data_IF_405765772407
#
_entry.id   IF_405765772407
#
_cell.length_a   1.000
_cell.length_b   1.000
_cell.length_c   1.000
_cell.angle_alpha   90.00
_cell.angle_beta   90.00
_cell.angle_gamma   90.00
#
_symmetry.space_group_name_H-M   'P 1'
#
loop_
_entity.id
_entity.type
_entity.pdbx_description
1 polymer ?
#
# COMPACT_ATOMS: atom_id res chain seq x y z
N UNK A 1 -36.72 -39.72 -3.96
CA UNK A 1 -36.51 -39.96 -5.07
C UNK A 1 -37.26 -39.04 -5.92
N UNK A 2 -37.19 -38.25 -6.35
CA UNK A 2 -37.55 -37.31 -7.34
C UNK A 2 -36.91 -36.27 -8.19
N UNK A 3 -36.97 -36.37 -9.40
CA UNK A 3 -36.06 -35.70 -10.63
C UNK A 3 -36.94 -34.50 -10.63
N UNK A 4 -36.10 -33.22 -11.03
CA UNK A 4 -37.00 -31.99 -11.46
C UNK A 4 -36.17 -31.81 -12.75
N UNK A 5 -37.25 -31.82 -13.94
CA UNK A 5 -36.97 -31.49 -15.20
C UNK A 5 -36.84 -29.87 -15.38
N UNK A 6 -36.11 -29.57 -15.89
CA UNK A 6 -36.19 -28.19 -16.51
C UNK A 6 -36.40 -28.42 -18.11
N UNK A 7 -37.45 -28.12 -18.52
CA UNK A 7 -37.96 -27.70 -20.23
C UNK A 7 -37.94 -26.18 -20.63
N UNK A 8 -37.17 -25.97 -20.96
CA UNK A 8 -37.30 -24.64 -21.52
C UNK A 8 -38.42 -24.85 -23.22
N UNK A 9 -39.33 -24.02 -23.24
CA UNK A 9 -40.40 -24.06 -24.92
C UNK A 9 -39.79 -22.39 -25.69
N UNK A 10 -39.01 -22.85 -26.40
CA UNK A 10 -38.24 -21.96 -27.68
C UNK A 10 -40.02 -22.36 -28.45
N UNK A 11 -40.66 -20.83 -29.00
CA UNK A 11 -41.62 -20.87 -30.33
C UNK A 11 -40.43 -20.34 -31.10
N UNK A 12 -41.23 -20.83 -32.83
CA UNK A 12 -40.16 -20.87 -33.89
C UNK A 12 -40.72 -19.43 -34.70
N UNK A 13 -39.35 -19.44 -35.40
CA UNK A 13 -39.28 -18.15 -36.47
C UNK A 13 -38.28 -17.18 -35.91
N UNK A 14 -36.41 -17.56 -36.20
CA UNK A 14 -35.76 -16.87 -36.28
C UNK A 14 -34.85 -17.23 -37.22
N UNK A 15 -34.87 -17.26 -38.54
CA UNK A 15 -33.61 -17.79 -39.37
C UNK A 15 -32.53 -16.77 -39.50
N UNK A 16 -31.04 -16.91 -39.09
CA UNK A 16 -30.03 -16.56 -39.57
C UNK A 16 -28.78 -17.34 -39.59
N UNK A 17 -28.21 -17.06 -41.06
CA UNK A 17 -26.80 -17.90 -41.69
C UNK A 17 -26.00 -17.46 -40.88
N UNK A 18 -25.15 -18.75 -40.42
CA UNK A 18 -23.58 -18.56 -40.02
C UNK A 18 -22.68 -17.80 -40.68
N UNK A 19 -21.70 -17.00 -39.77
CA UNK A 19 -20.46 -16.97 -40.27
C UNK A 19 -19.47 -16.86 -39.19
N UNK A 20 -18.29 -17.64 -39.40
CA UNK A 20 -17.47 -18.42 -38.72
C UNK A 20 -16.44 -17.37 -38.40
N UNK A 21 -16.11 -17.10 -37.07
CA UNK A 21 -14.96 -16.97 -36.34
C UNK A 21 -15.47 -16.86 -35.06
N UNK A 22 -14.41 -17.58 -33.94
CA UNK A 22 -14.36 -17.34 -32.39
C UNK A 22 -13.26 -16.32 -32.39
N UNK A 23 -13.37 -15.70 -31.31
CA UNK A 23 -12.54 -15.34 -30.13
C UNK A 23 -12.96 -13.99 -29.46
N UNK A 24 -13.27 -14.15 -28.11
CA UNK A 24 -13.35 -13.50 -27.28
C UNK A 24 -14.43 -13.31 -26.85
N UNK A 25 -14.85 -14.09 -25.45
CA UNK A 25 -16.46 -13.81 -24.67
C UNK A 25 -16.01 -12.75 -23.22
N UNK A 26 -16.74 -11.57 -23.81
CA UNK A 26 -17.45 -11.10 -22.37
C UNK A 26 -18.71 -10.91 -23.01
N UNK A 27 -19.18 -11.36 -21.51
CA UNK A 27 -20.75 -11.48 -21.42
C UNK A 27 -21.16 -10.03 -20.40
N UNK A 28 -21.11 -9.08 -21.06
CA UNK A 28 -22.39 -8.31 -20.46
C UNK A 28 -23.34 -8.27 -19.69
N UNK A 29 -24.18 -9.24 -19.14
CA UNK A 29 -25.56 -9.38 -18.41
C UNK A 29 -25.87 -7.68 -18.00
N UNK A 30 -26.24 -7.02 -18.47
CA UNK A 30 -27.54 -6.18 -18.35
C UNK A 30 -28.39 -6.70 -18.43
N UNK A 31 -29.01 -7.14 -17.03
CA UNK A 31 -29.80 -7.70 -16.27
C UNK A 31 -31.35 -6.40 -16.14
N UNK A 32 -31.78 -6.16 -17.20
CA UNK A 32 -33.23 -5.41 -17.42
C UNK A 32 -34.55 -6.10 -16.04
N UNK A 33 -35.34 -4.90 -15.59
CA UNK A 33 -36.26 -5.74 -14.99
C UNK A 33 -37.74 -6.36 -15.42
N UNK A 34 -38.07 -7.26 -14.77
CA UNK A 34 -39.23 -7.99 -15.11
C UNK A 34 -38.81 -9.49 -15.98
N UNK A 35 -38.84 -10.43 -15.32
CA UNK A 35 -39.27 -11.89 -15.85
C UNK A 35 -40.29 -12.49 -15.19
N UNK A 36 -41.26 -13.51 -15.51
CA UNK A 36 -42.20 -14.28 -14.76
C UNK A 36 -41.67 -15.53 -14.67
N UNK A 37 -41.88 -16.11 -13.59
CA UNK A 37 -41.47 -17.17 -12.63
C UNK A 37 -43.05 -18.01 -12.64
N UNK A 38 -42.53 -19.46 -13.49
CA UNK A 38 -44.12 -20.37 -13.55
C UNK A 38 -43.19 -21.44 -12.30
N UNK A 39 -44.02 -21.77 -11.22
CA UNK A 39 -43.98 -22.42 -10.21
C UNK A 39 -45.20 -23.61 -10.58
N UNK A 40 -44.81 -25.19 -10.40
CA UNK A 40 -45.82 -25.99 -10.40
C UNK A 40 -45.68 -27.04 -9.04
N UNK A 41 -46.88 -27.09 -8.86
CA UNK A 41 -46.64 -28.09 -7.78
C UNK A 41 -48.12 -29.00 -7.57
N UNK A 42 -48.57 -30.08 -7.32
CA UNK A 42 -49.40 -31.49 -8.06
C UNK A 42 -50.67 -30.86 -7.69
N UNK A 43 -50.84 -29.71 -7.61
CA UNK A 43 -52.80 -29.36 -7.84
C UNK A 43 -52.83 -27.95 -7.68
N UNK A 44 -51.73 -27.34 -7.71
CA UNK A 44 -51.94 -25.39 -8.07
C UNK A 44 -50.76 -24.72 -9.16
N UNK A 45 -51.00 -24.10 -10.16
CA UNK A 45 -50.31 -23.18 -10.90
C UNK A 45 -50.21 -21.84 -10.52
N UNK A 46 -49.34 -21.02 -10.47
CA UNK A 46 -49.09 -19.65 -10.07
C UNK A 46 -48.32 -18.98 -11.33
N UNK A 47 -49.06 -17.26 -11.22
CA UNK A 47 -48.02 -16.62 -12.00
C UNK A 47 -47.78 -15.32 -11.07
N UNK A 48 -46.61 -15.17 -11.06
CA UNK A 48 -46.05 -13.98 -10.24
C UNK A 48 -45.97 -12.87 -10.66
N UNK A 49 -46.72 -11.37 -10.68
CA UNK A 49 -46.07 -9.96 -11.00
C UNK A 49 -45.82 -9.00 -9.91
N UNK A 50 -45.01 -8.08 -9.76
CA UNK A 50 -45.25 -7.12 -9.02
C UNK A 50 -46.36 -7.18 -8.27
N UNK A 51 -45.93 -7.30 -6.77
CA UNK A 51 -47.30 -6.29 -5.50
C UNK A 51 -48.25 -6.44 -5.94
N UNK A 52 -49.63 -7.42 -5.78
CA UNK A 52 -50.55 -6.79 -5.28
C UNK A 52 -51.15 -8.61 -5.84
N UNK A 53 -51.32 -9.31 -4.20
CA UNK A 53 -51.88 -10.68 -3.92
C UNK A 53 -53.52 -10.81 -3.51
N UNK A 54 -54.11 -10.61 -4.57
CA UNK A 54 -55.47 -11.02 -4.01
C UNK A 54 -55.67 -12.52 -3.70
N UNK A 55 -56.15 -13.11 -2.83
CA UNK A 55 -56.48 -14.60 -2.06
C UNK A 55 -58.18 -14.55 -2.28
N UNK A 56 -58.68 -15.09 -3.23
CA UNK A 56 -60.10 -15.48 -3.08
C UNK A 56 -59.94 -17.11 -2.40
N UNK A 57 -59.57 -17.17 -1.09
CA UNK A 57 -59.84 -18.66 -0.96
C UNK A 57 -59.63 -18.98 0.93
N UNK A 58 -60.40 -19.79 0.99
CA UNK A 58 -60.41 -19.72 2.62
C UNK A 58 -58.30 -20.47 3.06
N UNK A 59 -57.93 -19.45 3.20
CA UNK A 59 -56.58 -20.09 3.86
C UNK A 59 -56.30 -18.80 5.22
N UNK A 60 -56.62 -19.41 6.59
CA UNK A 60 -56.89 -19.48 7.65
C UNK A 60 -55.48 -18.31 7.77
N UNK A 61 -55.50 -17.16 8.66
CA UNK A 61 -54.30 -16.40 9.22
C UNK A 61 -52.97 -16.84 9.33
N UNK A 62 -52.84 -17.97 9.96
CA UNK A 62 -52.38 -18.80 10.10
C UNK A 62 -51.65 -19.36 9.53
N UNK A 63 -51.77 -19.66 7.77
CA UNK A 63 -50.73 -20.29 6.88
C UNK A 63 -50.30 -19.45 5.88
N UNK A 64 -50.72 -17.94 6.34
CA UNK A 64 -50.21 -16.97 5.74
C UNK A 64 -49.06 -16.63 6.21
N UNK A 65 -49.19 -16.60 7.94
CA UNK A 65 -48.24 -16.37 8.46
C UNK A 65 -47.01 -17.53 8.64
N UNK A 66 -47.08 -19.03 8.35
CA UNK A 66 -46.41 -19.55 8.50
C UNK A 66 -45.54 -19.30 6.89
N UNK A 67 -46.60 -19.39 5.93
CA UNK A 67 -45.54 -19.15 4.92
C UNK A 67 -44.69 -17.79 4.67
N UNK A 68 -45.20 -16.95 5.30
CA UNK A 68 -44.42 -15.78 5.40
C UNK A 68 -42.87 -15.94 6.25
N UNK A 69 -43.41 -16.53 7.82
CA UNK A 69 -42.06 -17.23 8.19
C UNK A 69 -41.07 -18.21 7.43
N UNK A 70 -41.26 -18.79 6.42
CA UNK A 70 -40.52 -19.94 5.56
C UNK A 70 -40.36 -18.83 4.79
N UNK A 71 -40.66 -18.20 4.32
CA UNK A 71 -39.88 -17.12 3.38
C UNK A 71 -39.20 -16.94 4.11
N UNK A 72 -39.02 -15.64 5.29
CA UNK A 72 -38.04 -15.19 6.16
C UNK A 72 -37.29 -16.21 6.22
N UNK A 73 -37.50 -17.25 7.00
CA UNK A 73 -36.73 -18.05 7.33
C UNK A 73 -35.50 -18.75 5.82
N UNK A 74 -35.91 -19.00 4.70
CA UNK A 74 -35.45 -19.51 3.39
C UNK A 74 -34.36 -18.42 3.17
N UNK A 75 -35.08 -16.91 3.20
CA UNK A 75 -34.33 -15.45 3.01
C UNK A 75 -33.01 -15.63 4.24
N UNK A 76 -32.88 -15.86 5.46
CA UNK A 76 -31.40 -15.69 6.12
C UNK A 76 -30.55 -16.99 6.13
N UNK A 77 -31.17 -18.36 5.50
CA UNK A 77 -30.05 -19.19 4.99
C UNK A 77 -29.74 -18.88 3.83
N UNK A 78 -30.03 -18.08 2.54
CA UNK A 78 -29.51 -17.69 1.54
C UNK A 78 -28.47 -16.43 1.38
N UNK A 79 -28.43 -16.05 2.44
CA UNK A 79 -28.00 -14.68 2.87
C UNK A 79 -26.58 -14.85 3.80
N UNK A 80 -26.31 -15.99 3.71
CA UNK A 80 -25.07 -16.11 4.19
C UNK A 80 -24.07 -16.33 2.93
N UNK A 81 -23.84 -14.68 3.02
CA UNK A 81 -22.10 -14.55 2.10
C UNK A 81 -21.33 -15.15 2.51
N UNK A 82 -20.90 -16.63 1.78
CA UNK A 82 -19.80 -17.33 2.19
C UNK A 82 -18.31 -16.06 2.27
N UNK A 83 -18.20 -15.81 3.70
CA UNK A 83 -17.10 -15.61 4.27
C UNK A 83 -15.97 -15.92 4.31
N UNK A 84 -16.26 -17.22 4.32
CA UNK A 84 -15.07 -18.76 5.04
C UNK A 84 -14.50 -19.21 3.53
N UNK A 85 -13.11 -18.84 3.01
CA UNK A 85 -12.89 -20.13 2.29
C UNK A 85 -11.66 -21.01 2.56
N UNK A 86 -11.42 -22.47 2.38
CA UNK A 86 -10.25 -22.94 2.50
C UNK A 86 -9.79 -23.76 1.46
N UNK A 87 -8.16 -23.56 1.63
CA UNK A 87 -7.78 -23.88 0.14
C UNK A 87 -7.03 -25.56 1.42
N UNK A 88 -7.54 -26.77 0.56
CA UNK A 88 -6.94 -27.83 1.18
C UNK A 88 -5.94 -28.91 0.07
N UNK A 89 -5.17 -30.12 0.77
CA UNK A 89 -4.23 -30.55 0.65
C UNK A 89 -3.32 -29.53 -0.82
N UNK A 90 -2.97 -28.28 -0.26
CA UNK A 90 -1.82 -27.91 -0.93
C UNK A 90 -0.40 -27.95 -0.14
N UNK A 91 0.83 -27.43 -0.85
CA UNK A 91 1.82 -27.64 -0.27
C UNK A 91 1.57 -26.14 0.10
N UNK A 92 1.94 -25.59 1.53
CA UNK A 92 2.00 -24.44 2.17
C UNK A 92 3.76 -24.42 3.02
N UNK A 93 4.05 -23.00 2.47
CA UNK A 93 5.42 -22.12 2.93
C UNK A 93 4.84 -20.79 3.90
N UNK A 94 4.96 -21.35 5.16
CA UNK A 94 5.23 -20.45 5.90
C UNK A 94 6.08 -19.03 5.87
N UNK A 95 6.70 -19.53 5.59
CA UNK A 95 8.04 -18.36 5.60
C UNK A 95 8.81 -18.36 6.81
N UNK A 96 8.42 -18.44 8.36
CA UNK A 96 8.38 -18.65 9.49
C UNK A 96 8.88 -19.54 10.28
N UNK A 97 8.11 -20.57 9.70
CA UNK A 97 8.31 -22.19 10.35
C UNK A 97 8.84 -22.77 9.29
N UNK A 98 8.35 -24.09 9.57
CA UNK A 98 8.48 -25.42 8.48
C UNK A 98 7.43 -25.54 7.63
N UNK A 99 7.76 -25.54 6.67
CA UNK A 99 6.98 -25.95 5.09
C UNK A 99 6.13 -27.29 5.53
N UNK A 100 4.64 -26.67 5.29
CA UNK A 100 3.94 -27.80 5.15
C UNK A 100 3.69 -28.65 4.08
N UNK A 101 3.88 -29.97 3.75
CA UNK A 101 3.88 -30.34 2.35
C UNK A 101 2.60 -30.84 2.10
N UNK A 102 1.59 -31.22 2.70
CA UNK A 102 -0.06 -31.16 2.73
C UNK A 102 -0.61 -30.79 3.78
N UNK A 103 -1.34 -29.80 3.38
CA UNK A 103 -2.45 -29.34 5.13
C UNK A 103 -3.34 -27.93 4.27
N UNK A 104 -4.02 -27.30 4.88
CA UNK A 104 -4.97 -26.41 4.64
C UNK A 104 -5.03 -25.21 5.27
N UNK A 105 -5.57 -24.04 4.43
CA UNK A 105 -4.81 -23.02 4.85
C UNK A 105 -7.22 -22.26 5.20
N UNK A 106 -7.46 -21.80 6.18
CA UNK A 106 -8.88 -21.30 6.71
C UNK A 106 -8.65 -20.16 6.53
N UNK A 107 -9.80 -19.61 5.71
CA UNK A 107 -9.86 -17.67 5.65
C UNK A 107 -11.02 -17.39 5.91
N UNK A 108 -10.93 -16.29 6.86
CA UNK A 108 -12.53 -15.87 7.55
C UNK A 108 -12.29 -14.46 7.35
N UNK A 109 -13.79 -13.58 6.97
CA UNK A 109 -13.52 -12.22 6.31
C UNK A 109 -11.88 -11.65 6.30
N UNK A 110 -11.22 -12.35 5.27
CA UNK A 110 -9.87 -11.90 4.93
C UNK A 110 -8.66 -12.06 5.67
N UNK A 111 -9.01 -12.85 7.08
CA UNK A 111 -7.62 -13.13 7.84
C UNK A 111 -8.03 -14.63 7.93
N UNK A 112 -6.68 -15.41 8.02
CA UNK A 112 -6.07 -16.65 8.24
C UNK A 112 -6.32 -17.16 9.94
N UNK A 113 -7.47 -17.54 9.82
CA UNK A 113 -7.80 -18.61 10.95
C UNK A 113 -7.29 -19.18 11.50
N UNK A 114 -6.88 -20.45 11.06
CA UNK A 114 -5.37 -21.53 10.34
C UNK A 114 -5.02 -22.03 9.56
N UNK A 115 -3.86 -22.25 9.51
CA UNK A 115 -2.80 -23.32 9.03
C UNK A 115 -2.15 -24.00 9.27
N UNK A 116 -1.92 -25.43 8.77
CA UNK A 116 -1.68 -26.92 9.25
C UNK A 116 -2.26 -27.71 8.44
N UNK A 117 -1.31 -29.38 8.84
CA UNK A 117 -1.55 -30.70 8.34
C UNK A 117 -3.23 -30.81 8.54
N UNK A 118 -3.28 -30.54 10.06
CA UNK A 118 -4.92 -31.36 10.60
C UNK A 118 -5.24 -30.10 11.05
N UNK A 119 -5.70 -29.15 9.99
CA UNK A 119 -6.71 -28.29 9.92
C UNK A 119 -8.09 -28.50 9.65
N UNK A 120 -8.99 -28.62 10.49
CA UNK A 120 -10.45 -28.59 10.31
C UNK A 120 -11.40 -27.83 9.43
N UNK A 121 -11.52 -28.33 7.64
CA UNK A 121 -12.58 -27.31 7.23
C UNK A 121 -13.42 -26.70 7.74
N UNK A 122 -13.78 -25.32 7.78
CA UNK A 122 -15.73 -25.29 8.06
C UNK A 122 -16.55 -26.02 7.47
N UNK A 123 -17.27 -25.96 8.01
CA UNK A 123 -18.59 -27.07 6.70
C UNK A 123 -19.16 -25.77 6.30
N UNK A 124 -19.38 -24.73 6.33
CA UNK A 124 -19.48 -23.23 5.49
C UNK A 124 -18.42 -22.87 4.41
N UNK A 125 -17.54 -23.45 4.52
CA UNK A 125 -16.32 -22.80 3.81
C UNK A 125 -16.15 -23.28 2.50
N UNK A 126 -16.50 -22.61 1.35
CA UNK A 126 -16.09 -22.54 -0.14
C UNK A 126 -14.07 -23.56 -0.12
N UNK A 127 -14.64 -24.74 -0.75
CA UNK A 127 -12.97 -25.61 -0.64
C UNK A 127 -12.44 -24.79 -2.25
N UNK A 128 -11.22 -24.98 -1.49
CA UNK A 128 -10.50 -24.50 -2.77
C UNK A 128 -9.53 -25.98 -3.03
N UNK A 129 -9.84 -27.18 -4.33
CA UNK A 129 -8.90 -28.15 -3.72
C UNK A 129 -7.35 -27.67 -4.37
N UNK A 130 -6.49 -27.75 -3.49
CA UNK A 130 -5.28 -27.11 -3.60
C UNK A 130 -4.04 -28.34 -4.31
N UNK A 131 -4.64 -29.10 -4.60
CA UNK A 131 -3.30 -30.48 -4.95
C UNK A 131 -2.79 -30.20 -5.84
N UNK A 132 -1.69 -30.51 -5.89
CA UNK A 132 -0.34 -29.80 -6.91
C UNK A 132 -0.18 -28.94 -6.69
N UNK A 133 -0.71 -27.13 -6.34
CA UNK A 133 -0.46 -25.85 -5.74
C UNK A 133 -0.05 -26.10 -4.79
N UNK A 134 1.05 -25.02 -5.14
CA UNK A 134 1.60 -24.03 -3.84
C UNK A 134 1.27 -22.81 -2.83
N UNK A 135 0.96 -22.75 -1.75
CA UNK A 135 0.04 -21.27 -1.64
C UNK A 135 1.84 -20.99 -0.75
N UNK A 136 1.70 -19.60 -0.76
CA UNK A 136 2.58 -18.67 -0.37
C UNK A 136 2.02 -17.59 0.12
N UNK A 137 2.62 -16.84 1.00
CA UNK A 137 2.29 -15.28 1.44
C UNK A 137 2.41 -14.26 0.57
N UNK A 138 1.96 -13.67 -0.04
CA UNK A 138 2.07 -12.38 -0.83
C UNK A 138 3.41 -12.13 -0.81
N UNK A 139 3.89 -11.38 -1.81
CA UNK A 139 5.53 -10.77 -1.88
C UNK A 139 5.12 -9.59 -1.84
N UNK A 140 6.39 -8.92 -0.76
CA UNK A 140 6.30 -7.45 -0.40
C UNK A 140 7.45 -6.65 -1.09
N UNK A 141 6.74 -5.84 -1.87
CA UNK A 141 7.70 -4.66 -2.45
C UNK A 141 8.56 -3.80 -1.67
N UNK A 142 9.30 -3.75 -0.81
CA UNK A 142 10.04 -2.98 -0.20
C UNK A 142 10.24 -1.47 -0.70
N UNK A 143 10.49 -1.01 -1.84
CA UNK A 143 10.30 0.47 -2.33
C UNK A 143 10.19 0.66 -4.07
N UNK A 144 8.84 1.18 -3.90
CA UNK A 144 8.68 0.84 -5.41
C UNK A 144 8.12 2.26 -5.41
N UNK A 145 7.71 2.89 -7.45
CA UNK A 145 6.72 3.44 -8.07
C UNK A 145 5.47 3.73 -8.03
N UNK A 146 5.08 1.79 -7.75
CA UNK A 146 3.84 1.46 -8.38
C UNK A 146 2.63 2.22 -7.71
N UNK A 147 1.86 2.55 -8.67
CA UNK A 147 0.62 2.77 -8.66
C UNK A 147 1.05 4.53 -8.12
N UNK A 148 2.48 4.97 -8.08
CA UNK A 148 2.34 6.63 -8.53
C UNK A 148 2.24 7.14 -9.89
N UNK A 149 2.13 8.36 -9.96
CA UNK A 149 2.10 9.07 -11.31
C UNK A 149 3.05 8.95 -12.01
N UNK A 150 3.43 8.59 -13.89
CA UNK A 150 4.38 8.76 -14.67
C UNK A 150 5.25 9.70 -13.95
N UNK A 151 5.30 10.77 -14.11
CA UNK A 151 5.82 11.70 -13.56
C UNK A 151 6.63 11.53 -12.38
N UNK A 152 6.03 11.12 -11.86
CA UNK A 152 6.61 10.54 -10.40
C UNK A 152 8.13 9.31 -10.33
N UNK A 153 7.79 8.84 -12.04
CA UNK A 153 9.03 8.08 -12.17
C UNK A 153 10.34 8.43 -12.18
N UNK A 154 11.12 7.33 -11.65
CA UNK A 154 12.67 7.93 -11.41
C UNK A 154 13.00 7.73 -13.10
N UNK A 155 13.54 9.04 -13.12
CA UNK A 155 14.50 9.72 -14.30
C UNK A 155 15.60 8.78 -14.02
N UNK A 156 15.38 7.99 -15.82
CA UNK A 156 16.07 7.14 -16.33
C UNK A 156 17.87 7.53 -16.06
N UNK A 157 18.68 6.32 -15.71
CA UNK A 157 19.91 7.03 -15.18
C UNK A 157 20.61 7.75 -16.77
N UNK A 158 20.90 9.16 -16.20
CA UNK A 158 21.68 9.60 -17.28
C UNK A 158 23.01 8.71 -17.37
N UNK A 159 22.98 8.42 -18.77
CA UNK A 159 24.17 7.54 -19.53
C UNK A 159 25.21 8.47 -19.64
N UNK A 160 26.41 7.82 -18.82
CA UNK A 160 27.45 8.90 -18.88
C UNK A 160 27.93 9.30 -20.41
N UNK A 161 27.73 10.41 -20.93
CA UNK A 161 28.68 10.56 -22.13
C UNK A 161 27.37 11.18 -23.55
N UNK A 162 26.25 11.18 -23.05
CA UNK A 162 25.28 11.58 -24.19
C UNK A 162 25.30 13.29 -24.22
N UNK A 163 25.90 14.41 -24.61
CA UNK A 163 25.91 15.75 -24.93
C UNK A 163 24.67 15.64 -26.23
N UNK A 164 23.81 15.61 -25.49
CA UNK A 164 21.97 15.31 -26.24
C UNK A 164 21.69 16.49 -26.56
N UNK A 165 21.75 17.66 -27.47
CA UNK A 165 21.04 18.26 -28.49
C UNK A 165 20.20 17.92 -28.91
N UNK A 166 19.12 17.84 -27.97
CA UNK A 166 17.59 17.24 -28.97
C UNK A 166 16.85 18.28 -29.23
N UNK A 167 15.75 18.41 -30.37
CA UNK A 167 14.93 19.32 -31.29
C UNK A 167 14.48 20.28 -30.05
N UNK A 168 14.45 21.48 -30.05
CA UNK A 168 13.38 22.52 -29.16
C UNK A 168 11.95 22.35 -30.01
N UNK A 169 11.36 21.18 -29.08
CA UNK A 169 9.83 20.99 -29.67
C UNK A 169 9.35 19.67 -28.51
N UNK A 170 9.02 20.25 -27.38
CA UNK A 170 8.55 19.00 -26.58
C UNK A 170 8.21 19.62 -25.43
N UNK A 171 6.97 19.94 -25.28
CA UNK A 171 5.76 20.12 -24.07
C UNK A 171 6.24 20.74 -23.03
N UNK A 172 6.56 22.11 -22.67
CA UNK A 172 6.19 22.85 -21.74
C UNK A 172 7.32 22.58 -20.57
N UNK A 173 8.64 23.11 -21.13
CA UNK A 173 9.91 23.17 -20.08
C UNK A 173 9.45 23.78 -19.09
N UNK A 174 8.90 23.46 -17.78
CA UNK A 174 8.68 24.22 -16.34
C UNK A 174 9.63 25.50 -16.53
N UNK A 175 9.61 27.09 -16.48
CA UNK A 175 10.66 28.10 -17.09
C UNK A 175 10.62 28.50 -15.38
N UNK A 176 10.25 27.61 -14.27
CA UNK A 176 10.65 28.01 -12.91
C UNK A 176 12.57 28.20 -12.85
N UNK A 177 12.42 29.49 -12.50
CA UNK A 177 13.44 30.51 -12.18
C UNK A 177 14.70 28.82 -11.76
N UNK A 178 16.35 29.25 -12.12
CA UNK A 178 17.07 28.50 -11.40
C UNK A 178 16.98 28.71 -10.05
N UNK A 179 17.10 27.61 -9.27
CA UNK A 179 17.58 27.81 -7.78
C UNK A 179 18.85 28.49 -7.70
N UNK A 180 19.25 29.59 -7.12
CA UNK A 180 20.10 30.51 -6.37
C UNK A 180 20.84 29.96 -5.27
N UNK A 181 19.85 29.25 -3.90
CA UNK A 181 20.58 29.02 -2.80
C UNK A 181 19.46 27.70 -2.06
N UNK A 182 20.40 27.37 -1.21
CA UNK A 182 19.64 26.66 -0.26
C UNK A 182 18.15 27.22 -0.12
N UNK A 183 18.31 28.54 0.13
CA UNK A 183 16.94 29.05 0.80
C UNK A 183 15.69 28.86 -0.08
N UNK A 184 15.95 28.57 -1.20
CA UNK A 184 14.59 28.41 -2.46
C UNK A 184 14.16 27.22 -2.36
N UNK A 185 14.48 25.91 -1.57
CA UNK A 185 14.20 24.58 -1.05
C UNK A 185 14.27 24.16 -2.26
N UNK A 186 14.89 23.97 -3.43
CA UNK A 186 14.78 23.62 -4.70
C UNK A 186 14.68 21.66 -4.46
N UNK A 187 13.29 21.31 -5.26
CA UNK A 187 13.23 19.64 -5.29
C UNK A 187 13.01 18.82 -3.98
N UNK A 188 12.56 19.95 -3.20
CA UNK A 188 11.97 19.11 -1.45
C UNK A 188 10.58 19.64 -0.96
N UNK A 189 10.14 18.45 -1.24
CA UNK A 189 8.52 17.92 -1.55
C UNK A 189 8.19 17.00 -0.31
N UNK A 190 8.80 17.39 1.19
CA UNK A 190 8.44 16.85 2.86
C UNK A 190 7.35 16.39 2.63
N UNK A 191 6.02 17.67 2.44
CA UNK A 191 4.49 17.86 2.39
C UNK A 191 3.83 16.58 1.63
N UNK A 192 4.47 16.20 0.89
CA UNK A 192 4.11 15.13 -0.23
C UNK A 192 3.89 13.77 0.37
N UNK A 193 2.80 12.99 0.39
CA UNK A 193 2.17 11.87 0.87
C UNK A 193 1.85 10.97 0.06
N UNK A 194 2.58 9.93 -0.67
CA UNK A 194 2.25 9.11 -1.48
C UNK A 194 0.78 8.42 -1.09
N UNK A 195 0.31 8.49 0.08
CA UNK A 195 -0.74 7.41 0.25
C UNK A 195 -2.14 8.57 -0.19
N UNK A 196 -1.80 10.32 -0.66
CA UNK A 196 -3.11 10.98 -0.58
C UNK A 196 -2.85 11.03 -2.17
N UNK A 197 -1.59 10.44 -2.97
CA UNK A 197 -1.15 10.62 -4.46
C UNK A 197 -1.27 9.34 -4.79
N UNK A 198 -1.93 8.59 -4.56
CA UNK A 198 -2.28 6.92 -5.54
C UNK A 198 -3.01 7.39 -6.63
N UNK A 199 -2.48 7.07 -7.72
CA UNK A 199 -2.83 6.84 -9.46
C UNK A 199 -2.42 5.23 -9.38
N UNK A 200 -3.50 4.56 -9.36
CA UNK A 200 -3.21 2.91 -9.26
C UNK A 200 -3.79 3.32 -11.04
N UNK A 201 -3.11 2.12 -11.39
CA UNK A 201 -3.36 1.41 -12.53
C UNK A 201 -3.13 -0.07 -12.63
N UNK A 202 -4.58 -0.56 -13.47
CA UNK A 202 -5.04 -1.44 -13.29
C UNK A 202 -3.92 -2.62 -13.93
N UNK A 203 -3.48 -2.19 -15.17
CA UNK A 203 -2.35 -3.36 -16.06
C UNK A 203 -1.08 -2.70 -15.17
N UNK A 204 -0.89 -2.13 -14.17
CA UNK A 204 0.64 -2.45 -13.97
C UNK A 204 0.15 -2.97 -12.41
N UNK A 205 -1.04 -2.59 -11.35
CA UNK A 205 -0.86 -3.89 -10.09
C UNK A 205 -1.45 -5.31 -10.79
N UNK A 206 -2.15 -5.37 -12.18
CA UNK A 206 -2.48 -6.78 -12.69
C UNK A 206 -0.91 -7.58 -12.97
N UNK A 207 0.07 -7.13 -13.20
CA UNK A 207 1.11 -7.03 -13.63
C UNK A 207 2.08 -7.62 -12.65
N UNK A 208 1.68 -6.89 -11.02
CA UNK A 208 2.43 -6.78 -9.69
C UNK A 208 2.13 -8.23 -9.15
N UNK A 209 0.62 -8.31 -9.22
CA UNK A 209 -0.07 -9.31 -8.70
C UNK A 209 -0.07 -10.80 -9.44
N UNK A 210 0.20 -10.60 -10.65
CA UNK A 210 0.60 -11.75 -11.50
C UNK A 210 1.99 -12.49 -11.02
N UNK A 211 2.31 -11.49 -10.64
CA UNK A 211 3.95 -12.04 -10.11
C UNK A 211 4.14 -12.75 -8.72
N UNK A 212 2.58 -12.43 -8.37
CA UNK A 212 2.64 -12.69 -6.50
C UNK A 212 2.89 -11.50 -5.48
N UNK A 213 3.50 -10.42 -6.20
CA UNK A 213 2.95 -9.39 -4.99
C UNK A 213 1.80 -9.35 -4.67
N UNK A 214 1.54 -9.01 -3.29
CA UNK A 214 0.02 -7.97 -2.53
C UNK A 214 0.11 -6.98 -2.03
N UNK A 215 1.57 -6.55 -1.22
CA UNK A 215 1.26 -5.73 -0.62
C UNK A 215 2.76 -4.76 -1.42
N UNK A 216 3.02 -3.51 -1.48
CA UNK A 216 3.90 -2.38 -1.76
C UNK A 216 4.46 -1.63 -1.03
N UNK A 217 5.46 -0.82 -0.50
CA UNK A 217 5.94 0.28 -0.19
C UNK A 217 5.86 0.80 -1.48
N UNK A 218 5.28 2.31 -1.87
CA UNK A 218 5.51 2.92 -2.78
C UNK A 218 5.60 4.46 -1.85
N UNK A 219 6.56 5.77 -3.23
CA UNK A 219 6.86 6.36 -2.91
C UNK A 219 7.35 7.09 -3.83
N UNK A 220 6.92 9.05 -4.18
CA UNK A 220 6.99 9.57 -4.85
C UNK A 220 8.83 9.26 -5.24
N UNK A 221 9.39 9.84 -6.44
CA UNK A 221 10.75 9.49 -6.79
C UNK A 221 11.60 11.16 -7.29
N UNK A 222 10.91 12.17 -7.34
CA UNK A 222 11.17 13.33 -7.57
C UNK A 222 11.54 14.51 -6.81
N UNK A 223 12.47 14.95 -6.84
CA UNK A 223 12.99 15.81 -6.11
C UNK A 223 14.34 15.13 -5.04
N UNK A 224 14.83 15.97 -4.22
CA UNK A 224 16.06 15.23 -2.93
C UNK A 224 15.33 14.83 -1.76
N UNK A 225 14.55 15.69 -1.38
CA UNK A 225 13.01 14.94 -0.93
C UNK A 225 12.17 14.75 -1.19
N UNK A 226 11.76 13.50 -1.52
CA UNK A 226 10.41 13.48 -2.36
C UNK A 226 9.09 13.48 -2.04
N UNK A 227 9.37 13.24 -0.88
CA UNK A 227 7.66 13.07 0.09
C UNK A 227 7.73 11.82 0.83
N UNK A 228 6.77 11.55 1.70
CA UNK A 228 6.74 9.80 2.19
C UNK A 228 5.92 9.18 1.74
N UNK A 229 6.49 7.63 1.73
CA UNK A 229 5.84 6.33 1.22
C UNK A 229 4.81 6.32 2.08
N UNK A 230 4.20 5.29 1.06
CA UNK A 230 3.29 4.66 1.95
C UNK A 230 3.10 2.72 1.62
N UNK A 231 2.47 2.08 2.51
CA UNK A 231 2.62 0.56 2.43
C UNK A 231 1.46 0.66 1.86
N UNK A 232 0.93 -0.06 0.77
CA UNK A 232 -0.31 -0.16 -0.02
C UNK A 232 -0.38 -1.81 -0.45
N UNK A 233 -1.60 -2.06 -0.13
CA UNK A 233 -2.12 -3.56 -0.93
C UNK A 233 -2.47 -3.37 -2.46
N UNK A 234 -2.10 -4.10 -3.12
CA UNK A 234 -2.46 -4.53 -4.34
C UNK A 234 -3.68 -4.18 -4.85
N UNK A 235 -4.56 -4.57 -3.96
CA UNK A 235 -5.98 -5.12 -4.20
C UNK A 235 -7.02 -3.86 -3.73
N UNK A 236 -8.03 -3.35 -3.88
CA UNK A 236 -9.30 -2.54 -3.91
C UNK A 236 -9.99 -2.05 -4.40
N UNK A 237 -10.95 -1.17 -4.37
CA UNK A 237 -11.80 -0.42 -5.18
C UNK A 237 -11.60 1.04 -5.74
N UNK A 238 -11.17 1.19 -4.42
CA UNK A 238 -10.39 2.73 -3.97
C UNK A 238 -9.08 2.84 -4.09
N UNK A 239 -8.12 3.83 -4.25
CA UNK A 239 -7.00 4.10 -3.61
C UNK A 239 -7.00 4.15 -2.07
N UNK A 240 -8.06 4.93 -1.67
CA UNK A 240 -7.89 4.90 -0.29
C UNK A 240 -8.13 3.33 0.79
N UNK A 241 -8.70 2.51 -0.10
CA UNK A 241 -9.22 1.31 0.26
C UNK A 241 -7.53 0.28 0.44
N UNK A 242 -6.47 0.81 -0.62
CA UNK A 242 -5.76 -0.08 -0.62
C UNK A 242 -4.23 0.44 0.41
N UNK A 243 -3.93 1.96 0.90
CA UNK A 243 -3.51 2.48 1.97
C UNK A 243 -3.60 1.46 3.10
N UNK A 244 -2.74 0.77 3.56
CA UNK A 244 -1.91 0.05 5.12
C UNK A 244 -1.77 0.88 6.13
N UNK A 245 -0.95 1.72 5.41
CA UNK A 245 -0.36 2.74 6.49
C UNK A 245 0.79 3.73 5.85
N UNK A 246 0.55 5.09 6.07
CA UNK A 246 0.69 6.41 5.70
C UNK A 246 2.23 6.87 6.45
N UNK A 247 3.08 7.47 5.48
CA UNK A 247 4.48 8.24 6.05
C UNK A 247 5.16 7.08 6.69
N UNK A 248 5.46 5.56 6.01
CA UNK A 248 5.97 4.74 6.38
C UNK A 248 7.82 5.28 6.75
N UNK A 249 8.31 5.92 5.26
CA UNK A 249 9.84 6.01 5.44
C UNK A 249 9.56 7.41 4.90
N UNK A 250 10.32 8.46 5.38
CA UNK A 250 10.78 9.65 3.73
C UNK A 250 11.57 9.32 3.17
N UNK A 251 11.95 9.43 1.50
CA UNK A 251 12.50 9.41 0.50
C UNK A 251 13.54 10.31 -0.12
N UNK A 252 14.87 10.04 0.28
CA UNK A 252 16.05 11.03 0.28
C UNK A 252 16.09 10.51 -1.62
N UNK A 253 16.54 11.62 -2.76
CA UNK A 253 17.34 11.43 -3.48
C UNK A 253 18.49 11.83 -3.10
N UNK A 254 20.02 11.66 -4.45
CA UNK A 254 21.01 12.86 -4.31
C UNK A 254 21.02 14.01 -5.75
N UNK A 255 19.85 13.76 -6.35
CA UNK A 255 19.55 14.50 -7.59
C UNK A 255 18.14 15.18 -7.91
N UNK A 256 18.15 16.36 -8.09
CA UNK A 256 16.62 17.49 -8.00
C UNK A 256 15.52 16.94 -8.91
N UNK A 257 16.03 15.26 -9.49
CA UNK A 257 14.60 15.03 -10.40
C UNK A 257 14.78 16.25 -11.69
N UNK A 258 13.81 15.50 -12.29
CA UNK A 258 13.62 16.13 -13.86
C UNK A 258 13.42 17.74 -13.64
N UNK A 259 13.78 18.08 -14.86
CA UNK A 259 13.67 19.83 -14.62
C UNK A 259 14.52 21.03 -13.31
N UNK A 260 14.98 20.26 -12.65
CA UNK A 260 15.72 20.70 -11.87
C UNK A 260 16.81 21.64 -12.16
N UNK A 261 17.64 22.80 -12.10
CA UNK A 261 18.53 23.85 -12.30
C UNK A 261 19.23 24.70 -11.24
N UNK A 262 20.37 25.21 -11.40
CA UNK A 262 20.33 25.75 -10.12
C UNK A 262 21.47 25.01 -8.79
N UNK A 263 21.29 25.80 -7.72
CA UNK A 263 21.48 24.88 -6.67
C UNK A 263 20.42 23.71 -6.29
N UNK A 264 21.30 22.78 -5.89
CA UNK A 264 22.67 22.92 -5.90
C UNK A 264 23.03 21.18 -7.32
N UNK A 265 23.98 21.77 -7.87
CA UNK A 265 24.45 21.08 -9.03
C UNK A 265 25.61 20.15 -9.65
N UNK A 266 25.90 20.19 -8.08
CA UNK A 266 26.69 18.82 -7.72
C UNK A 266 26.76 17.28 -7.03
N UNK A 267 27.18 16.73 -6.65
CA UNK A 267 26.44 15.81 -5.52
C UNK A 267 27.55 16.59 -4.30
N UNK A 268 28.48 16.73 -4.08
CA UNK A 268 28.58 17.55 -3.03
C UNK A 268 28.12 18.72 -2.25
N UNK A 269 27.79 19.28 -3.36
CA UNK A 269 26.21 20.48 -3.58
C UNK A 269 24.82 19.98 -2.45
N UNK A 270 24.99 18.56 -3.09
CA UNK A 270 23.41 17.91 -2.41
C UNK A 270 23.66 17.63 -1.37
N UNK A 271 24.62 16.95 -0.83
CA UNK A 271 24.77 16.87 0.59
C UNK A 271 24.84 17.51 1.25
N UNK A 272 25.85 18.68 1.04
CA UNK A 272 25.82 20.30 1.66
C UNK A 272 24.43 20.82 1.80
N UNK A 273 23.91 20.53 0.81
CA UNK A 273 21.86 21.26 0.74
C UNK A 273 20.98 20.15 2.01
N UNK A 274 21.30 18.76 1.60
CA UNK A 274 20.23 18.08 2.59
C UNK A 274 20.74 18.09 4.38
N UNK A 275 22.14 18.59 4.42
CA UNK A 275 22.46 18.55 5.69
C UNK A 275 22.10 20.56 6.15
N UNK A 276 22.01 21.42 5.22
CA UNK A 276 21.55 22.57 5.97
C UNK A 276 20.13 22.08 6.22
N UNK A 277 19.34 21.87 4.99
CA UNK A 277 17.71 21.52 5.50
C UNK A 277 17.44 21.05 6.44
N UNK A 278 18.53 19.78 6.84
CA UNK A 278 18.32 19.48 8.42
C UNK A 278 18.45 20.48 9.94
N UNK A 279 19.57 21.35 8.91
CA UNK A 279 19.59 22.68 9.96
C UNK A 279 18.60 23.45 10.25
N UNK A 280 18.29 23.80 9.26
CA UNK A 280 16.79 24.89 8.87
C UNK A 280 15.86 24.02 9.81
N UNK A 281 15.41 22.58 9.41
CA UNK A 281 14.17 21.86 10.65
C UNK A 281 14.29 22.31 11.65
N UNK A 282 15.74 21.75 12.31
CA UNK A 282 16.28 22.05 13.49
C UNK A 282 15.85 23.12 14.47
N UNK A 283 16.44 24.75 13.19
CA UNK A 283 16.35 25.49 13.76
C UNK A 283 14.34 26.31 13.85
N UNK A 284 13.88 26.05 12.86
CA UNK A 284 12.55 26.38 12.56
C UNK A 284 11.68 25.60 13.66
N UNK A 285 11.97 24.95 14.39
CA UNK A 285 11.30 23.87 15.29
C UNK A 285 11.73 24.54 16.59
N UNK A 286 12.71 25.16 16.83
CA UNK A 286 13.17 25.29 17.79
C UNK A 286 12.57 26.80 18.20
N UNK A 287 12.64 27.81 17.42
CA UNK A 287 12.33 29.02 17.33
C UNK A 287 10.40 28.59 17.53
N UNK A 288 9.64 28.10 16.79
CA UNK A 288 8.41 27.99 16.98
C UNK A 288 8.04 27.34 18.48
N UNK A 289 8.58 26.46 19.26
CA UNK A 289 8.77 25.94 20.55
C UNK A 289 8.80 27.55 21.43
N UNK A 290 9.84 27.89 21.03
CA UNK A 290 9.89 29.16 21.89
C UNK A 290 8.74 30.14 21.80
N UNK A 291 8.75 30.46 20.28
CA UNK A 291 7.28 31.30 20.44
C UNK A 291 6.00 30.75 21.08
N UNK A 292 5.85 29.08 21.20
CA UNK A 292 4.54 29.05 21.46
C UNK A 292 4.17 28.56 23.13
N UNK A 293 6.26 28.63 23.70
CA UNK A 293 6.13 28.84 25.05
C UNK A 293 5.88 30.34 25.59
N UNK A 294 6.65 31.09 25.17
CA UNK A 294 6.86 32.50 25.40
C UNK A 294 7.12 33.59 24.72
N UNK A 295 5.51 33.97 23.75
CA UNK A 295 5.89 34.82 22.61
C UNK A 295 5.99 36.39 22.88
N UNK A 296 6.35 36.67 23.99
CA UNK A 296 7.04 37.55 24.00
C UNK A 296 8.12 38.70 24.32
N UNK A 297 7.73 39.39 22.85
CA UNK A 297 8.98 40.27 22.30
C UNK A 297 9.86 39.60 21.37
N UNK A 298 9.14 38.15 20.93
CA UNK A 298 9.34 37.30 20.31
C UNK A 298 8.63 37.64 18.59
N UNK A 299 8.99 37.61 17.55
CA UNK A 299 8.62 37.87 16.04
C UNK A 299 8.20 36.20 15.72
N UNK A 300 6.81 36.60 15.26
CA UNK A 300 5.95 34.67 15.07
C UNK A 300 6.81 34.22 14.03
N UNK A 301 7.64 33.31 14.34
CA UNK A 301 8.01 32.08 13.23
C UNK A 301 7.18 32.41 11.84
N UNK A 302 7.50 32.64 10.70
CA UNK A 302 6.64 32.16 9.18
C UNK A 302 6.40 30.74 9.15
N UNK A 303 5.29 30.34 8.65
CA UNK A 303 5.05 28.86 8.48
C UNK A 303 5.31 28.75 7.14
N UNK A 304 6.28 27.49 6.79
CA UNK A 304 6.90 27.16 6.12
C UNK A 304 6.45 25.44 6.24
N UNK A 305 5.42 25.11 4.84
CA UNK A 305 4.96 23.76 4.86
C UNK A 305 6.36 22.88 5.23
N UNK A 306 7.14 23.06 4.44
CA UNK A 306 8.67 22.04 3.61
C UNK A 306 8.92 21.62 5.07
N UNK A 307 9.43 22.77 6.40
CA UNK A 307 10.23 22.72 7.11
C UNK A 307 9.38 22.22 8.26
N UNK A 308 7.88 22.10 8.14
CA UNK A 308 6.88 21.84 9.34
C UNK A 308 6.58 20.13 9.16
N UNK A 309 6.72 19.49 7.66
CA UNK A 309 6.30 18.23 7.24
C UNK A 309 7.66 17.53 7.59
N UNK A 310 9.04 17.79 7.29
CA UNK A 310 9.87 16.89 7.52
C UNK A 310 10.38 16.98 9.05
N UNK A 311 9.55 17.24 10.57
CA UNK A 311 9.34 16.86 11.83
C UNK A 311 9.99 15.42 11.69
N UNK A 312 8.60 14.93 11.37
CA UNK A 312 9.00 13.42 11.48
C UNK A 312 9.65 12.87 11.23
N UNK A 313 10.89 13.12 10.15
CA UNK A 313 12.17 12.81 9.75
C UNK A 313 12.93 13.28 10.67
N UNK A 314 13.40 13.87 11.20
CA UNK A 314 14.35 14.99 12.13
C UNK A 314 14.19 14.24 13.54
N UNK A 315 13.02 13.69 13.89
CA UNK A 315 12.68 12.93 15.36
C UNK A 315 12.76 11.59 15.25
N UNK A 316 13.04 11.17 13.94
CA UNK A 316 13.61 9.68 13.86
C UNK A 316 12.14 8.91 14.04
N UNK A 317 10.82 9.98 14.06
CA UNK A 317 9.64 9.21 13.89
C UNK A 317 9.15 8.43 12.51
N UNK A 318 9.81 8.96 11.38
CA UNK A 318 9.57 8.96 9.86
C UNK A 318 10.82 8.40 9.28
N UNK A 319 11.86 7.25 9.01
CA UNK A 319 12.58 6.65 8.62
C UNK A 319 13.31 7.46 7.71
N UNK A 320 14.37 7.58 7.15
CA UNK A 320 15.03 8.34 5.62
C UNK A 320 15.56 7.38 4.88
N UNK A 321 14.96 7.25 4.13
CA UNK A 321 15.37 6.13 2.85
C UNK A 321 16.67 7.13 2.30
N UNK A 322 17.81 6.63 2.44
CA UNK A 322 19.03 7.26 1.87
C UNK A 322 19.81 6.25 0.40
N UNK A 323 19.88 6.62 -0.30
CA UNK A 323 20.63 6.37 -1.55
C UNK A 323 21.71 6.11 -1.56
N UNK A 324 22.25 4.77 -2.34
CA UNK A 324 24.10 4.35 -2.20
C UNK A 324 24.18 2.82 -2.43
N UNK A 325 24.74 2.87 -3.65
CA UNK A 325 24.74 1.81 -4.92
C UNK A 325 26.49 1.00 -4.16
N UNK A 326 27.16 2.23 -3.86
CA UNK A 326 28.68 1.63 -3.56
C UNK A 326 28.99 1.31 -2.23
N UNK A 327 30.34 0.55 -2.05
CA UNK A 327 30.50 0.44 -0.30
C UNK A 327 30.75 1.86 0.07
N UNK A 328 31.45 3.03 -0.35
CA UNK A 328 31.94 3.91 -0.34
C UNK A 328 30.91 5.53 -0.15
N UNK A 329 29.37 5.31 -1.22
CA UNK A 329 28.62 5.73 -0.98
C UNK A 329 27.71 5.20 0.31
N UNK A 330 27.40 3.76 0.28
CA UNK A 330 27.02 3.45 1.71
C UNK A 330 27.70 3.80 3.02
N UNK A 331 28.98 4.12 3.46
CA UNK A 331 29.52 4.49 4.36
C UNK A 331 28.99 6.33 4.46
N UNK A 332 29.32 7.09 3.48
CA UNK A 332 28.74 8.54 3.46
C UNK A 332 27.47 8.84 3.63
N UNK A 333 26.14 7.71 3.49
CA UNK A 333 25.34 7.86 3.24
C UNK A 333 24.96 7.50 4.96
N UNK A 334 25.64 6.86 5.33
CA UNK A 334 25.93 6.42 6.98
C UNK A 334 25.97 7.48 7.95
N UNK A 335 27.41 8.30 7.35
CA UNK A 335 28.27 9.38 8.14
C UNK A 335 27.19 10.53 7.87
N UNK A 336 26.89 10.37 6.70
CA UNK A 336 25.79 12.01 7.19
C UNK A 336 24.54 11.57 7.86
N UNK A 337 23.91 10.80 7.44
CA UNK A 337 22.85 10.82 8.46
C UNK A 337 23.30 10.42 10.27
N UNK A 338 24.16 9.94 10.29
CA UNK A 338 24.68 10.63 11.83
C UNK A 338 24.82 11.98 12.14
N UNK A 339 25.31 12.66 11.13
CA UNK A 339 25.69 14.12 11.18
C UNK A 339 24.01 14.67 11.64
N UNK A 340 23.30 14.23 10.76
CA UNK A 340 21.68 14.79 10.74
C UNK A 340 21.08 14.42 12.07
N UNK A 341 21.83 13.75 12.98
CA UNK A 341 20.77 13.07 13.96
C UNK A 341 19.91 12.13 13.65
N UNK A 342 19.67 11.19 12.20
CA UNK A 342 18.40 10.83 11.86
C UNK A 342 18.96 9.31 11.69
N UNK A 343 18.20 8.36 11.37
CA UNK A 343 18.26 6.80 11.34
C UNK A 343 17.92 6.69 9.78
N UNK A 344 19.04 5.77 9.03
CA UNK A 344 18.59 6.02 7.28
C UNK A 344 18.39 4.41 7.49
N UNK A 345 17.46 4.47 6.21
CA UNK A 345 17.18 3.29 5.60
C UNK A 345 17.93 3.10 4.44
N UNK A 346 18.88 2.14 3.85
CA UNK A 346 19.78 2.11 3.04
C UNK A 346 18.61 1.51 2.17
N UNK A 347 18.84 2.28 0.36
CA UNK A 347 18.12 1.60 -0.91
C UNK A 347 19.12 1.69 -1.77
N UNK A 348 18.87 0.82 -3.12
CA UNK A 348 20.02 1.00 -3.81
C UNK A 348 21.38 -0.79 -3.60
N UNK A 349 21.82 -0.26 -2.68
CA UNK A 349 23.00 -1.64 -2.29
C UNK A 349 23.66 -2.17 -2.71
N UNK A 350 23.73 -1.99 -3.80
CA UNK A 350 24.23 -2.95 -4.74
C UNK A 350 25.56 -3.48 -4.57
N UNK A 351 26.77 -3.03 -4.16
CA UNK A 351 27.72 -3.45 -2.85
C UNK A 351 27.40 -3.44 -1.63
N UNK A 352 26.20 -4.02 -0.75
CA UNK A 352 26.40 -4.00 0.39
C UNK A 352 26.93 -5.59 0.76
N UNK A 353 26.47 -6.07 0.47
CA UNK A 353 27.61 -7.62 0.87
C UNK A 353 29.00 -6.94 1.07
N UNK A 354 30.12 -6.31 0.20
CA UNK A 354 31.10 -5.87 0.85
C UNK A 354 31.14 -5.17 2.16
N UNK A 355 30.10 -4.77 2.49
CA UNK A 355 29.78 -4.08 3.94
C UNK A 355 29.18 -4.82 5.08
N UNK A 356 28.89 -6.16 4.59
CA UNK A 356 28.03 -6.62 5.38
C UNK A 356 27.91 -6.97 6.89
N UNK A 357 29.54 -7.23 7.46
CA UNK A 357 29.43 -6.96 8.88
C UNK A 357 29.56 -5.99 9.36
N UNK A 358 30.14 -4.74 8.91
CA UNK A 358 29.89 -3.18 9.01
C UNK A 358 28.19 -2.96 9.30
N UNK A 359 27.60 -3.02 7.95
CA UNK A 359 26.09 -3.19 8.11
C UNK A 359 25.32 -3.77 9.21
N UNK A 360 25.79 -5.25 9.69
CA UNK A 360 25.34 -6.01 10.88
C UNK A 360 25.40 -5.40 12.15
N UNK A 361 26.76 -5.09 12.73
CA UNK A 361 27.21 -3.92 13.51
C UNK A 361 26.37 -3.00 13.91
N UNK A 362 26.29 -2.15 13.02
CA UNK A 362 25.62 -1.05 13.26
C UNK A 362 24.28 -1.23 13.20
N UNK A 363 23.04 -2.20 12.56
CA UNK A 363 22.44 -2.64 12.91
C UNK A 363 21.50 -3.09 14.43
N UNK A 364 22.55 -3.46 14.67
CA UNK A 364 22.39 -4.62 16.02
C UNK A 364 22.53 -3.13 17.14
N UNK A 365 23.66 -2.34 17.00
CA UNK A 365 23.53 -1.03 17.80
C UNK A 365 22.44 -0.09 17.69
N UNK A 366 21.62 0.07 16.41
CA UNK A 366 20.48 0.63 16.52
C UNK A 366 19.50 -0.04 17.08
N UNK A 367 18.64 -1.75 17.17
CA UNK A 367 18.38 -2.18 17.74
C UNK A 367 18.21 -2.26 19.20
N UNK A 368 19.58 -2.43 19.56
CA UNK A 368 19.53 -1.86 20.61
C UNK A 368 19.34 -0.70 22.00
N UNK A 369 19.31 0.42 21.07
CA UNK A 369 18.81 1.72 21.24
C UNK A 369 17.20 1.77 21.01
N UNK A 370 16.62 1.11 20.49
CA UNK A 370 15.35 1.21 20.59
C UNK A 370 14.81 0.35 21.52
N UNK A 371 15.50 -1.02 21.63
CA UNK A 371 14.83 -1.87 22.91
C UNK A 371 15.26 -0.86 24.21
N UNK A 372 16.08 -0.19 24.21
CA UNK A 372 16.43 0.36 25.42
C UNK A 372 15.54 1.37 25.76
N UNK A 373 14.99 2.42 24.56
CA UNK A 373 14.32 3.59 24.91
C UNK A 373 12.71 3.13 24.79
N UNK A 374 12.11 2.03 24.47
CA UNK A 374 11.01 1.25 24.90
C UNK A 374 10.85 0.69 26.02
N UNK A 375 11.87 0.16 26.13
CA UNK A 375 11.81 -0.31 27.66
C UNK A 375 12.23 0.72 29.12
N UNK A 376 12.88 2.08 28.54
CA UNK A 376 12.58 2.97 29.34
C UNK A 376 11.48 4.02 29.27
N UNK A 377 10.92 4.12 28.06
CA UNK A 377 9.48 4.56 27.96
C UNK A 377 7.99 3.63 28.99
N UNK A 378 8.54 2.17 29.05
CA UNK A 378 7.42 1.31 29.47
C UNK A 378 8.00 1.36 31.03
N UNK A 379 8.86 1.96 31.99
CA UNK A 379 9.65 2.29 33.02
C UNK A 379 9.19 3.67 33.54
N UNK A 380 8.95 4.34 32.94
CA UNK A 380 8.68 6.36 33.25
C UNK A 380 9.89 6.78 34.09
N UNK A 381 10.99 6.52 33.75
CA UNK A 381 12.29 6.48 34.33
C UNK A 381 12.85 7.60 33.12
N UNK A 382 12.30 8.56 33.11
CA UNK A 382 13.21 9.90 32.62
C UNK A 382 14.94 10.00 32.44
N UNK A 383 15.26 9.31 31.69
CA UNK A 383 16.77 9.42 31.52
C UNK A 383 17.50 10.82 31.57
N UNK A 384 17.75 11.33 32.81
CA UNK A 384 18.28 12.38 33.05
C UNK A 384 19.55 12.04 32.34
N UNK A 385 19.81 13.06 31.39
CA UNK A 385 21.69 13.11 31.38
C UNK A 385 21.73 14.02 32.77
N UNK A 386 22.31 13.37 33.79
CA UNK A 386 22.94 14.02 34.41
C UNK A 386 23.76 15.28 34.35
N UNK A 387 24.43 16.75 34.80
CA UNK A 387 25.65 17.26 34.32
C UNK A 387 26.32 16.63 35.12
N UNK A 388 27.80 16.58 34.77
CA UNK A 388 28.83 16.01 35.87
C UNK A 388 29.64 17.66 36.16
N UNK A 389 28.78 17.39 37.61
CA UNK A 389 29.48 18.46 38.58
C UNK A 389 29.71 17.42 39.12
N UNK A 390 31.70 17.46 40.48
CA UNK A 390 32.42 18.34 40.70
C UNK A 390 33.54 16.93 41.21
N UNK A 391 35.01 17.14 41.43
CA UNK A 391 35.59 17.07 42.36
C UNK A 391 37.34 16.81 41.75
N UNK A 392 37.31 18.33 41.85
CA UNK A 392 39.25 18.11 42.81
C UNK A 392 40.29 16.96 42.77
N UNK A 393 41.38 16.71 42.20
CA UNK A 393 42.70 16.60 43.26
C UNK A 393 43.59 17.67 42.45
#
# INVERSE_FOLDING_TARGET
MGRVFFTMCGGPGFEWRGDRQERNREILIQTGPFRWVRLVYPSFVFWVRGGFMSSRGIAGRSGMLLFSLSVLYAGTLLAQTTDHYAIENARIVTVSGQTIERGTVVVQGGLIQAVGADVETPPSAWVIDGMGLTVYPGLVGSLTTVAMSSEDAPAAPAGFGGRGGGPPGGRGADQSPPSQGPEDRPGTFTWVSAADRLEPDEDQLGAWRGAGFTTVVTSPSNGFFSGDAAAINLAGERPRQMVLEAGVAHRLNLTGGPGHRGYPSSLAGAFAYVKQFMIDVRHYQQVSARYDSDPRGLQRPEYDLTLEAAEGVRTGRTPLLFPGSTATELRRAIATSAQMGVRPILYGAQSGYAMASELAAMSRAASGLRAALIAGAALGVHVGVRPEEESRR
#
